data_IF_884304664800
#
_entry.id   IF_884304664800
#
_cell.length_a   1.000
_cell.length_b   1.000
_cell.length_c   1.000
_cell.angle_alpha   90.00
_cell.angle_beta   90.00
_cell.angle_gamma   90.00
#
_symmetry.space_group_name_H-M   'P 1'
#
loop_
_entity.id
_entity.type
_entity.pdbx_description
1 polymer ?
#
# COMPACT_ATOMS: atom_id res chain seq x y z
N UNK A 1 -60.18 -23.00 -37.09
CA UNK A 1 -58.70 -24.09 -36.97
C UNK A 1 -58.40 -24.43 -35.31
N UNK A 2 -58.41 -25.62 -35.06
CA UNK A 2 -58.86 -25.94 -33.30
C UNK A 2 -57.55 -25.55 -32.99
N UNK A 3 -57.45 -25.13 -31.77
CA UNK A 3 -55.79 -24.68 -31.12
C UNK A 3 -55.43 -25.91 -30.64
N UNK A 4 -55.95 -27.15 -30.57
CA UNK A 4 -55.63 -28.70 -30.46
C UNK A 4 -55.09 -29.12 -31.38
N UNK A 5 -55.59 -29.11 -33.02
CA UNK A 5 -54.79 -29.61 -33.69
C UNK A 5 -53.56 -29.13 -34.22
N UNK A 6 -53.71 -27.67 -33.79
CA UNK A 6 -52.36 -27.17 -34.22
C UNK A 6 -51.13 -27.33 -33.04
N UNK A 7 -51.71 -27.47 -31.56
CA UNK A 7 -50.44 -28.12 -30.41
C UNK A 7 -50.02 -29.49 -30.95
N UNK A 8 -51.03 -30.33 -31.35
CA UNK A 8 -50.81 -31.60 -32.01
C UNK A 8 -49.75 -31.68 -33.01
N UNK A 9 -50.43 -30.89 -34.54
CA UNK A 9 -49.16 -30.71 -35.18
C UNK A 9 -47.39 -30.21 -34.94
N UNK A 10 -47.59 -28.81 -34.04
CA UNK A 10 -46.67 -28.35 -33.38
C UNK A 10 -45.11 -29.41 -32.39
N UNK A 11 -46.02 -30.39 -31.58
CA UNK A 11 -45.69 -31.45 -30.94
C UNK A 11 -45.00 -32.10 -32.00
N UNK A 12 -45.63 -32.93 -32.68
CA UNK A 12 -44.98 -33.77 -33.74
C UNK A 12 -44.13 -33.19 -34.53
N UNK A 13 -43.94 -31.77 -34.99
CA UNK A 13 -43.15 -31.78 -35.79
C UNK A 13 -42.06 -31.25 -34.89
N UNK A 14 -41.77 -31.05 -33.37
CA UNK A 14 -40.76 -30.61 -32.41
C UNK A 14 -40.58 -32.37 -32.31
N UNK A 15 -40.88 -32.93 -32.28
CA UNK A 15 -40.69 -34.33 -32.27
C UNK A 15 -39.79 -34.75 -33.39
N UNK A 16 -39.98 -34.39 -34.40
CA UNK A 16 -39.69 -35.20 -35.65
C UNK A 16 -37.75 -34.62 -35.69
N UNK A 17 -37.94 -32.99 -35.35
CA UNK A 17 -37.16 -32.14 -35.35
C UNK A 17 -35.75 -32.49 -34.21
N UNK A 18 -36.48 -33.24 -32.85
CA UNK A 18 -35.86 -34.14 -32.10
C UNK A 18 -34.92 -35.06 -32.62
N UNK A 19 -35.74 -35.99 -33.38
CA UNK A 19 -35.08 -36.94 -33.55
C UNK A 19 -34.08 -36.91 -34.75
N UNK A 20 -33.73 -35.71 -35.55
CA UNK A 20 -32.96 -35.24 -36.92
C UNK A 20 -31.65 -34.87 -35.65
N UNK A 21 -32.36 -33.37 -34.69
CA UNK A 21 -30.98 -33.35 -34.00
C UNK A 21 -30.20 -34.93 -33.07
N UNK A 22 -30.99 -35.81 -32.91
CA UNK A 22 -30.00 -37.03 -31.96
C UNK A 22 -28.90 -37.26 -32.64
N UNK A 23 -28.87 -37.49 -34.36
CA UNK A 23 -27.61 -38.06 -34.51
C UNK A 23 -26.38 -36.55 -34.55
N UNK A 24 -27.28 -35.22 -34.49
CA UNK A 24 -26.36 -34.04 -34.80
C UNK A 24 -25.92 -34.05 -33.62
N UNK A 25 -26.67 -34.04 -32.15
CA UNK A 25 -26.04 -34.29 -31.03
C UNK A 25 -24.93 -35.30 -30.52
N UNK A 26 -25.18 -36.26 -30.95
CA UNK A 26 -24.64 -37.68 -30.41
C UNK A 26 -23.21 -37.46 -31.18
N UNK A 27 -22.93 -37.32 -32.53
CA UNK A 27 -21.81 -37.19 -33.15
C UNK A 27 -20.72 -35.83 -32.52
N UNK A 28 -21.70 -34.59 -32.45
CA UNK A 28 -21.09 -33.38 -32.06
C UNK A 28 -20.99 -33.44 -30.79
N UNK A 29 -21.51 -33.69 -29.69
CA UNK A 29 -21.95 -33.65 -28.56
C UNK A 29 -21.11 -34.57 -27.37
N UNK A 30 -21.63 -35.74 -27.62
CA UNK A 30 -21.58 -36.94 -26.63
C UNK A 30 -20.73 -38.40 -26.87
N UNK A 31 -19.97 -37.73 -28.63
CA UNK A 31 -18.82 -38.11 -28.90
C UNK A 31 -17.20 -37.85 -28.37
N UNK A 32 -17.34 -36.64 -28.41
CA UNK A 32 -15.97 -35.46 -28.08
C UNK A 32 -15.75 -35.74 -26.39
N UNK A 33 -17.00 -35.80 -26.20
CA UNK A 33 -17.20 -35.51 -24.54
C UNK A 33 -16.43 -36.97 -23.67
N UNK A 34 -17.00 -38.07 -24.33
CA UNK A 34 -16.31 -39.59 -24.42
C UNK A 34 -15.06 -39.90 -24.80
N UNK A 35 -14.59 -38.96 -25.62
CA UNK A 35 -13.20 -39.12 -26.45
C UNK A 35 -12.65 -38.42 -25.12
N UNK A 36 -12.95 -37.16 -24.59
CA UNK A 36 -11.98 -36.21 -23.79
C UNK A 36 -12.03 -37.02 -22.21
N UNK A 37 -12.98 -37.51 -22.03
CA UNK A 37 -13.30 -38.56 -20.89
C UNK A 37 -12.12 -39.40 -20.93
N UNK A 38 -12.39 -40.49 -22.03
CA UNK A 38 -11.12 -41.10 -22.31
C UNK A 38 -10.13 -40.72 -22.37
N UNK A 39 -9.29 -39.73 -23.05
CA UNK A 39 -7.90 -39.23 -22.65
C UNK A 39 -7.64 -38.53 -21.09
N UNK A 40 -8.34 -38.26 -20.60
CA UNK A 40 -8.22 -37.76 -19.10
C UNK A 40 -8.01 -39.01 -18.33
N UNK A 41 -8.77 -39.99 -18.64
CA UNK A 41 -8.49 -40.98 -17.53
C UNK A 41 -7.09 -42.24 -18.60
N UNK A 42 -7.11 -42.20 -19.73
CA UNK A 42 -5.45 -42.47 -19.97
C UNK A 42 -4.54 -41.98 -19.43
N UNK A 43 -4.78 -40.34 -19.59
CA UNK A 43 -3.25 -39.34 -18.89
C UNK A 43 -3.16 -39.96 -17.76
N UNK A 44 -4.51 -40.12 -16.71
CA UNK A 44 -4.46 -40.13 -15.28
C UNK A 44 -4.11 -41.82 -15.12
N UNK A 45 -3.81 -42.59 -15.65
CA UNK A 45 -3.25 -44.20 -15.60
C UNK A 45 -2.23 -44.05 -16.10
N UNK A 46 -1.28 -43.22 -17.23
CA UNK A 46 -0.26 -43.08 -17.58
C UNK A 46 0.49 -42.64 -16.02
N UNK A 47 0.12 -41.90 -15.50
CA UNK A 47 0.79 -41.30 -14.23
C UNK A 47 0.79 -42.26 -13.09
N UNK A 48 2.12 -43.04 -12.86
CA UNK A 48 2.25 -44.00 -11.93
C UNK A 48 1.52 -43.75 -10.84
N UNK A 49 0.93 -44.54 -10.18
CA UNK A 49 0.42 -44.17 -9.03
C UNK A 49 0.93 -43.65 -8.25
N UNK A 50 2.61 -44.60 -8.23
CA UNK A 50 3.72 -44.51 -6.96
C UNK A 50 4.17 -42.92 -7.17
N UNK A 51 4.14 -41.89 -8.26
CA UNK A 51 4.37 -40.47 -8.43
C UNK A 51 3.45 -39.70 -7.48
N UNK A 52 2.21 -39.98 -7.58
CA UNK A 52 1.29 -39.19 -6.86
C UNK A 52 1.44 -39.33 -5.61
N UNK A 53 2.11 -40.43 -5.24
CA UNK A 53 2.30 -40.97 -3.91
C UNK A 53 3.37 -40.21 -3.47
N UNK A 54 4.04 -40.61 -3.96
CA UNK A 54 5.65 -39.51 -3.82
C UNK A 54 5.45 -38.40 -3.52
N UNK A 55 5.08 -38.02 -4.48
CA UNK A 55 4.56 -36.22 -4.52
C UNK A 55 3.80 -35.88 -3.20
N UNK A 56 3.15 -36.84 -2.77
CA UNK A 56 2.35 -36.56 -1.24
C UNK A 56 2.90 -36.95 -0.16
N UNK A 57 3.93 -37.89 -0.23
CA UNK A 57 4.79 -37.83 0.59
C UNK A 57 6.04 -37.07 0.86
N UNK A 58 6.43 -36.08 0.22
CA UNK A 58 7.11 -35.43 0.19
C UNK A 58 6.87 -34.38 0.61
N UNK A 59 5.53 -33.38 -0.31
CA UNK A 59 4.94 -32.34 0.85
C UNK A 59 4.49 -32.84 2.15
N UNK A 60 3.99 -33.73 2.60
CA UNK A 60 3.92 -33.88 4.04
C UNK A 60 5.08 -34.46 4.98
N UNK A 61 6.37 -34.51 4.20
CA UNK A 61 6.96 -34.35 4.85
C UNK A 61 8.20 -33.17 5.01
N UNK A 62 8.63 -32.90 3.67
CA UNK A 62 8.46 -31.18 3.66
C UNK A 62 7.48 -30.30 4.37
N UNK A 63 6.65 -30.11 5.06
CA UNK A 63 5.31 -29.60 6.32
C UNK A 63 5.90 -29.79 7.58
N UNK A 64 6.41 -31.51 7.53
CA UNK A 64 7.11 -31.63 8.92
C UNK A 64 8.53 -31.33 9.33
N UNK A 65 8.93 -31.54 8.52
CA UNK A 65 10.16 -30.98 8.59
C UNK A 65 9.75 -29.04 8.94
N UNK A 66 9.49 -28.61 7.90
CA UNK A 66 9.29 -27.18 8.19
C UNK A 66 8.44 -26.96 10.01
N UNK A 67 7.67 -27.70 10.26
CA UNK A 67 7.16 -27.69 11.52
C UNK A 67 7.81 -28.22 12.82
N UNK A 68 8.94 -28.94 12.52
CA UNK A 68 9.91 -29.34 13.20
C UNK A 68 10.72 -28.43 13.69
N UNK A 69 11.46 -27.40 12.52
CA UNK A 69 11.63 -26.21 12.57
C UNK A 69 11.04 -25.26 13.73
N UNK A 70 12.00 -25.26 15.08
CA UNK A 70 11.19 -24.37 15.90
C UNK A 70 11.19 -23.35 15.30
N UNK A 71 9.40 -22.74 14.89
CA UNK A 71 9.11 -21.38 14.78
C UNK A 71 9.67 -20.17 15.26
N UNK A 72 11.06 -19.58 14.99
CA UNK A 72 12.26 -19.17 15.74
C UNK A 72 10.84 -18.37 16.83
N UNK A 73 10.88 -18.95 18.47
CA UNK A 73 9.58 -18.72 19.64
C UNK A 73 10.10 -16.97 19.22
N UNK A 74 8.54 -15.86 19.27
CA UNK A 74 8.41 -14.89 19.20
C UNK A 74 9.32 -14.31 20.21
N UNK A 75 10.42 -13.97 19.85
CA UNK A 75 11.50 -13.70 21.64
C UNK A 75 10.35 -12.85 22.33
N UNK A 76 10.03 -13.65 23.99
CA UNK A 76 9.23 -12.88 24.63
C UNK A 76 10.02 -10.81 24.50
N UNK A 77 8.72 -10.18 24.65
CA UNK A 77 9.66 -9.10 23.67
C UNK A 77 10.24 -8.62 24.91
N UNK A 78 11.68 -8.56 25.13
CA UNK A 78 12.43 -8.55 26.16
C UNK A 78 12.00 -7.35 26.66
N UNK A 79 10.97 -7.48 27.98
CA UNK A 79 11.71 -6.55 28.66
C UNK A 79 12.05 -5.19 28.16
N UNK A 80 11.45 -3.86 27.74
CA UNK A 80 12.17 -2.76 26.83
C UNK A 80 13.25 -2.33 28.00
N UNK A 81 14.48 -2.23 28.04
CA UNK A 81 14.96 -1.95 28.96
C UNK A 81 14.40 -0.75 28.96
N UNK A 82 13.68 0.32 30.18
CA UNK A 82 13.43 1.37 29.76
C UNK A 82 14.79 2.03 29.60
N UNK A 83 14.69 2.79 28.04
CA UNK A 83 15.72 3.66 27.95
C UNK A 83 15.81 4.95 29.31
N UNK A 84 17.03 4.91 29.59
CA UNK A 84 16.94 6.21 30.82
C UNK A 84 15.71 7.22 29.94
N UNK A 85 15.20 7.53 30.53
CA UNK A 85 14.57 8.68 29.80
C UNK A 85 15.36 9.67 29.02
N UNK A 86 14.98 9.32 28.40
CA UNK A 86 15.67 10.42 27.02
C UNK A 86 15.38 11.32 26.76
N UNK A 87 16.15 12.51 27.09
CA UNK A 87 15.76 14.11 27.59
C UNK A 87 15.19 14.46 25.69
N UNK A 88 13.63 15.05 25.88
CA UNK A 88 13.05 15.52 24.82
C UNK A 88 14.37 15.97 23.43
N UNK A 89 15.17 16.84 23.63
CA UNK A 89 16.37 16.90 22.68
C UNK A 89 17.02 15.98 22.17
N UNK A 90 17.30 14.45 23.17
CA UNK A 90 18.21 13.84 22.54
C UNK A 90 17.13 12.42 22.05
N UNK A 91 15.51 12.40 21.93
CA UNK A 91 14.83 12.09 20.89
C UNK A 91 14.97 12.76 19.95
N UNK A 92 14.67 14.02 20.03
CA UNK A 92 14.49 14.88 18.77
C UNK A 92 15.95 14.36 17.61
N UNK A 93 17.30 14.63 18.17
CA UNK A 93 18.61 14.50 17.32
C UNK A 93 18.66 13.10 16.89
N UNK A 94 18.27 12.16 17.95
CA UNK A 94 18.07 10.81 17.16
C UNK A 94 16.96 10.30 16.24
N UNK A 95 15.64 11.21 16.12
CA UNK A 95 14.87 11.23 15.26
C UNK A 95 15.73 11.89 13.54
N UNK A 96 16.61 12.97 13.84
CA UNK A 96 17.14 13.76 13.00
C UNK A 96 18.25 12.64 12.11
N UNK A 97 18.76 12.21 12.93
CA UNK A 97 19.62 11.22 12.29
C UNK A 97 19.07 10.18 11.83
N UNK A 98 18.30 9.53 12.36
CA UNK A 98 17.24 8.53 11.53
C UNK A 98 16.87 9.21 10.36
N UNK A 99 16.43 10.66 9.91
CA UNK A 99 16.04 10.53 8.93
C UNK A 99 17.13 10.45 7.56
N UNK A 100 18.27 10.45 8.23
CA UNK A 100 19.57 10.24 6.96
C UNK A 100 19.80 9.02 6.95
N UNK A 101 19.33 7.97 7.46
CA UNK A 101 19.66 6.48 7.84
C UNK A 101 18.61 5.34 7.27
N UNK A 102 17.32 6.67 6.64
CA UNK A 102 16.61 5.70 5.42
C UNK A 102 15.19 5.46 6.31
N UNK A 103 13.67 5.58 6.12
CA UNK A 103 12.70 5.68 5.64
C UNK A 103 11.56 6.77 5.26
N UNK A 104 10.86 7.00 4.67
CA UNK A 104 10.21 8.34 3.49
C UNK A 104 9.04 8.33 5.39
N UNK A 105 9.33 7.41 6.07
CA UNK A 105 7.94 7.63 7.36
C UNK A 105 8.50 9.09 8.37
N UNK A 106 9.96 8.67 8.89
CA UNK A 106 11.31 9.70 9.58
C UNK A 106 11.10 11.31 9.57
N UNK A 107 10.94 11.20 7.82
CA UNK A 107 11.35 12.56 6.68
C UNK A 107 9.99 12.72 7.11
N UNK A 108 9.13 11.93 6.81
CA UNK A 108 7.51 13.12 6.89
C UNK A 108 7.22 13.66 8.54
N UNK A 109 7.82 12.43 9.30
CA UNK A 109 7.61 12.99 10.68
C UNK A 109 8.01 13.96 11.07
N UNK A 110 9.36 14.06 10.51
CA UNK A 110 10.23 15.40 10.60
C UNK A 110 9.45 17.32 10.12
N UNK A 111 8.99 16.43 9.13
CA UNK A 111 8.24 17.70 7.78
C UNK A 111 7.03 18.11 8.90
N UNK A 112 6.02 16.85 9.62
CA UNK A 112 5.05 17.64 9.97
C UNK A 112 5.34 18.33 11.34
N UNK A 113 5.97 17.83 12.09
CA UNK A 113 6.34 18.63 13.17
C UNK A 113 6.63 20.35 12.58
N UNK A 114 7.68 20.15 11.74
CA UNK A 114 8.29 21.46 11.41
C UNK A 114 6.79 22.33 10.67
N UNK A 115 6.65 21.89 9.96
CA UNK A 115 4.48 22.43 9.18
C UNK A 115 4.17 22.92 10.23
N UNK A 116 4.27 21.84 11.85
CA UNK A 116 2.51 22.54 12.91
C UNK A 116 3.81 23.70 13.82
N UNK A 117 4.94 23.68 14.04
CA UNK A 117 5.83 24.70 14.39
C UNK A 117 5.52 26.13 13.20
N UNK A 118 5.56 25.84 12.36
CA UNK A 118 5.39 27.00 11.17
C UNK A 118 3.75 27.70 11.13
N UNK A 119 3.25 26.72 11.48
CA UNK A 119 1.89 27.04 11.61
C UNK A 119 1.41 28.04 13.38
N UNK A 120 2.20 27.26 13.70
CA UNK A 120 1.74 27.97 14.99
C UNK A 120 2.87 29.61 15.22
N UNK A 121 4.05 29.32 14.30
CA UNK A 121 4.77 30.81 14.55
C UNK A 121 3.76 31.69 13.77
N UNK A 122 2.79 31.02 12.61
CA UNK A 122 1.73 32.15 11.58
C UNK A 122 0.56 32.42 12.25
N UNK A 123 0.11 31.54 13.22
CA UNK A 123 -0.98 31.85 14.23
C UNK A 123 -0.86 32.90 15.45
N UNK A 124 0.62 32.55 15.98
CA UNK A 124 0.75 34.14 16.59
C UNK A 124 1.09 35.23 16.29
N UNK A 125 0.94 35.44 15.15
CA UNK A 125 1.03 36.66 13.76
C UNK A 125 -0.27 37.21 14.00
N UNK A 126 -1.38 36.31 14.01
CA UNK A 126 -2.45 36.41 13.74
C UNK A 126 -2.90 36.61 11.91
N UNK A 127 -2.27 35.54 11.63
CA UNK A 127 -2.15 35.46 10.61
C UNK A 127 -3.00 34.35 9.35
N UNK A 128 -2.99 33.34 11.16
CA UNK A 128 -3.61 31.91 10.34
C UNK A 128 -4.22 31.66 11.24
N UNK A 129 -5.25 31.14 11.05
CA UNK A 129 -6.38 30.63 11.92
C UNK A 129 -5.89 28.89 11.98
N UNK A 130 -5.67 28.59 13.17
CA UNK A 130 -5.63 27.12 13.80
C UNK A 130 -6.74 26.02 13.14
N UNK A 131 -8.07 26.47 12.79
CA UNK A 131 -9.28 25.57 12.94
C UNK A 131 -8.93 25.38 11.40
N UNK A 132 -8.66 25.62 10.51
CA UNK A 132 -8.07 25.15 9.18
C UNK A 132 -7.23 24.56 8.96
N UNK A 133 -7.09 23.29 9.32
CA UNK A 133 -5.63 21.97 9.10
C UNK A 133 -5.12 22.12 7.86
N UNK A 134 -5.85 21.92 6.84
CA UNK A 134 -5.40 21.67 5.15
C UNK A 134 -5.40 22.84 4.53
N UNK A 135 -5.38 23.97 4.82
CA UNK A 135 -5.01 25.51 3.85
C UNK A 135 -3.34 25.56 4.33
N UNK A 136 -2.94 25.55 2.95
CA UNK A 136 -1.57 25.97 2.77
C UNK A 136 -0.96 27.28 3.43
N UNK A 137 0.39 27.27 3.94
CA UNK A 137 1.06 28.10 4.67
C UNK A 137 1.17 29.34 3.83
N UNK A 138 -0.21 30.36 4.47
CA UNK A 138 0.10 31.64 3.60
C UNK A 138 0.02 32.52 4.84
N UNK A 139 0.89 33.58 4.73
CA UNK A 139 1.21 34.87 5.52
C UNK A 139 1.27 36.08 5.33
N UNK A 140 1.14 36.94 4.89
CA UNK A 140 1.42 38.73 4.79
C UNK A 140 2.92 39.02 4.32
N UNK A 141 3.61 38.26 5.19
CA UNK A 141 5.39 38.30 4.96
C UNK A 141 6.12 36.71 4.32
N UNK A 142 4.90 36.01 4.29
CA UNK A 142 5.69 34.35 4.68
C UNK A 142 6.06 34.07 3.19
N UNK A 143 7.66 34.29 2.65
CA UNK A 143 7.34 33.79 1.70
C UNK A 143 9.07 32.72 1.44
N UNK A 144 8.44 31.84 2.05
CA UNK A 144 9.60 30.96 1.99
C UNK A 144 10.12 30.53 0.74
N UNK A 145 11.32 29.62 0.55
CA UNK A 145 11.95 28.88 -0.83
C UNK A 145 10.90 28.01 -1.28
N UNK A 146 10.51 27.98 -2.63
CA UNK A 146 9.83 26.80 -3.00
C UNK A 146 9.94 25.39 -2.58
N UNK A 147 11.25 25.14 -2.23
CA UNK A 147 11.58 23.55 -1.99
C UNK A 147 10.82 23.81 -0.23
N UNK A 148 11.21 25.13 0.59
CA UNK A 148 10.61 24.90 1.51
C UNK A 148 9.25 24.78 1.64
N UNK A 149 8.81 25.70 0.96
CA UNK A 149 7.23 25.26 0.93
C UNK A 149 6.55 24.11 0.71
N UNK A 150 7.25 23.50 -0.51
CA UNK A 150 6.91 21.97 -0.73
C UNK A 150 7.01 21.00 0.19
N UNK A 151 7.76 21.20 0.98
CA UNK A 151 8.53 20.40 2.72
C UNK A 151 7.36 20.10 3.30
N UNK A 152 6.81 21.75 3.65
CA UNK A 152 5.99 21.98 4.78
C UNK A 152 4.81 21.15 4.39
N UNK A 153 4.22 21.71 3.24
CA UNK A 153 3.26 21.31 2.32
C UNK A 153 3.33 19.43 2.33
N UNK A 154 4.06 18.87 2.38
CA UNK A 154 4.57 17.47 2.20
C UNK A 154 4.01 16.97 3.45
N UNK A 155 4.97 17.96 4.61
CA UNK A 155 4.31 17.45 5.79
C UNK A 155 3.09 17.18 6.67
N UNK A 156 2.29 18.35 6.31
CA UNK A 156 1.12 18.58 6.85
C UNK A 156 0.07 18.23 5.98
N UNK A 157 0.08 18.26 4.61
CA UNK A 157 -1.21 18.05 3.77
C UNK A 157 -1.05 16.38 2.93
N UNK A 158 -0.05 15.76 3.05
CA UNK A 158 0.28 14.37 2.87
C UNK A 158 0.28 13.40 3.72
N UNK A 159 0.65 12.18 3.25
CA UNK A 159 0.16 11.04 4.35
C UNK A 159 2.46 10.14 3.78
N UNK A 160 2.87 9.57 4.63
CA UNK A 160 4.11 9.15 4.58
C UNK A 160 3.54 7.84 3.38
N UNK A 161 2.63 7.66 3.13
CA UNK A 161 2.45 6.43 2.00
C UNK A 161 1.90 7.19 0.88
N UNK A 162 2.30 8.37 0.21
CA UNK A 162 2.22 9.15 -1.07
C UNK A 162 3.61 9.09 -1.39
N UNK A 163 4.71 8.96 -0.54
CA UNK A 163 5.58 8.48 -0.73
C UNK A 163 6.64 7.28 -0.94
N UNK A 164 5.87 6.50 -1.72
CA UNK A 164 6.52 4.98 -1.73
C UNK A 164 7.58 4.71 -1.89
N UNK A 165 8.79 4.78 -0.99
CA UNK A 165 10.27 4.52 -1.03
C UNK A 165 10.14 2.77 -2.10
N UNK A 166 10.43 3.08 -3.46
CA UNK A 166 10.85 1.50 -3.76
C UNK A 166 11.69 0.63 -3.15
N UNK A 167 11.23 -0.51 -2.88
CA UNK A 167 12.18 -1.75 -1.95
C UNK A 167 12.78 -2.25 -3.03
N UNK A 168 12.86 -1.95 -4.08
CA UNK A 168 13.87 -2.42 -5.66
C UNK A 168 15.30 -2.21 -5.74
N UNK A 169 16.31 -2.94 -5.50
CA UNK A 169 17.53 -2.15 -5.37
C UNK A 169 18.11 -1.95 -6.70
N UNK A 170 17.43 -1.74 -7.68
CA UNK A 170 17.61 -1.52 -9.51
C UNK A 170 17.28 -0.13 -9.58
N UNK A 171 16.33 0.46 -8.67
CA UNK A 171 15.34 1.74 -9.22
C UNK A 171 15.80 2.21 -7.96
N UNK A 172 16.81 3.33 -8.53
CA UNK A 172 16.91 4.92 -8.16
C UNK A 172 15.62 5.76 -7.52
N UNK A 173 14.87 5.56 -6.12
CA UNK A 173 14.43 6.56 -5.50
C UNK A 173 14.22 7.53 -6.28
N UNK A 174 12.89 8.36 -6.95
CA UNK A 174 12.60 9.83 -7.03
C UNK A 174 12.59 10.31 -6.60
N UNK A 175 13.32 11.37 -6.45
CA UNK A 175 13.39 12.78 -5.16
C UNK A 175 12.41 13.18 -5.05
N UNK A 176 11.80 13.47 -3.40
CA UNK A 176 10.51 13.41 -2.70
C UNK A 176 10.77 15.01 -2.27
N UNK A 177 9.75 15.72 -1.92
CA UNK A 177 9.49 17.30 -1.38
C UNK A 177 9.90 16.67 0.03
N UNK A 178 10.00 15.50 0.76
CA UNK A 178 10.79 15.21 2.02
C UNK A 178 12.30 14.74 2.32
N UNK A 179 12.75 15.22 0.82
CA UNK A 179 14.05 14.60 0.91
C UNK A 179 15.05 16.14 0.95
N UNK A 180 14.45 17.41 1.17
CA UNK A 180 15.26 18.06 2.18
C UNK A 180 15.90 18.22 3.09
N UNK A 181 16.77 18.79 3.07
CA UNK A 181 17.45 19.00 4.25
C UNK A 181 16.43 19.78 5.56
N UNK A 182 16.65 19.73 6.65
CA UNK A 182 15.52 20.01 7.71
C UNK A 182 16.51 20.98 8.20
N UNK A 183 17.56 21.11 8.32
CA UNK A 183 18.58 22.40 8.55
C UNK A 183 17.69 23.31 7.97
N UNK A 184 17.87 23.27 6.27
CA UNK A 184 17.46 24.44 5.73
C UNK A 184 16.03 25.46 6.12
N UNK A 185 15.05 24.31 6.25
CA UNK A 185 13.51 24.76 6.92
C UNK A 185 13.85 25.36 8.42
N UNK A 186 14.94 24.94 9.37
CA UNK A 186 14.78 25.07 10.53
C UNK A 186 15.40 26.80 10.47
N UNK A 187 16.41 26.67 9.62
CA UNK A 187 16.89 28.12 9.53
C UNK A 187 16.17 29.27 8.60
N UNK A 188 14.93 28.54 7.58
CA UNK A 188 14.11 29.76 7.49
C UNK A 188 13.26 30.11 8.60
N UNK A 189 12.90 29.00 9.32
CA UNK A 189 11.77 29.44 10.81
C UNK A 189 12.52 30.07 11.60
N UNK A 190 13.73 29.80 12.01
CA UNK A 190 14.40 30.60 12.47
C UNK A 190 14.57 32.35 12.49
N UNK A 191 14.83 32.74 11.12
CA UNK A 191 14.81 33.27 10.37
C UNK A 191 13.33 34.83 10.39
N UNK A 192 12.80 33.59 10.17
CA UNK A 192 10.85 34.07 10.29
C UNK A 192 10.73 34.32 12.01
N UNK A 193 11.32 34.05 12.80
CA UNK A 193 11.33 34.21 14.29
C UNK A 193 11.84 36.13 14.94
N UNK A 194 13.02 35.73 14.13
CA UNK A 194 14.42 36.69 14.94
C UNK A 194 13.44 37.92 14.09
N UNK A 195 13.12 37.90 12.53
CA UNK A 195 12.30 39.47 11.87
C UNK A 195 11.12 39.86 12.80
N UNK A 196 10.47 39.10 13.70
CA UNK A 196 9.31 39.28 14.37
C UNK A 196 9.98 39.71 15.93
N UNK A 197 10.94 38.75 16.64
CA UNK A 197 11.22 39.53 17.80
C UNK A 197 12.08 40.81 17.45
N UNK A 198 12.84 41.50 16.59
CA UNK A 198 13.19 42.62 15.91
C UNK A 198 11.82 43.96 15.90
N UNK A 199 10.86 43.28 15.38
CA UNK A 199 9.53 44.51 15.31
C UNK A 199 9.05 44.55 16.45
N UNK A 200 8.70 43.66 17.21
CA UNK A 200 8.36 43.48 18.77
C UNK A 200 8.69 44.51 19.08
N UNK A 201 10.19 44.40 19.45
CA UNK A 201 11.40 45.26 20.13
C UNK A 201 11.79 47.09 19.94
N UNK A 202 10.91 46.86 18.66
CA UNK A 202 11.01 48.35 17.43
C UNK A 202 9.91 48.92 18.07
N UNK A 203 8.93 48.31 18.28
CA UNK A 203 7.40 48.86 18.34
C UNK A 203 6.46 49.43 17.32
N UNK A 204 6.92 48.81 16.28
CA UNK A 204 6.17 48.84 15.09
C UNK A 204 4.91 47.35 14.75
#
# INVERSE_FOLDING_TARGET
MNRRTILLGAFLALLVLAYFLRDVVSKLIILPLFYLWWVIRLYYSMFPQFVVWAILVAFVLYFSVKSLIPEARPRPVGRIPLKPAEGQIKSLVSWLNKTHSGGSYYKWLVANRLGKTAREILSQRGEYDLSKKFEPLNGRDWKPSQEVRDYLDAGLGSSFADFPQSRWFWVKPKPTPLDLDPVQVIEYLEEEMEIRHDRDRKGI
#
